data_IF_882525184016
#
_entry.id   IF_882525184016
#
_cell.length_a   1.000
_cell.length_b   1.000
_cell.length_c   1.000
_cell.angle_alpha   90.00
_cell.angle_beta   90.00
_cell.angle_gamma   90.00
#
_symmetry.space_group_name_H-M   'P 1'
#
loop_
_entity.id
_entity.type
_entity.pdbx_description
1 polymer ?
#
# COMPACT_ATOMS: atom_id res chain seq x y z
N UNK A 1 -12.04 -30.83 -7.83
CA UNK A 1 -11.02 -30.16 -6.83
C UNK A 1 -12.26 -29.48 -6.25
N UNK A 2 -11.67 -29.54 -4.82
CA UNK A 2 -12.64 -28.98 -3.74
C UNK A 2 -12.90 -27.40 -3.58
N UNK A 3 -14.47 -27.07 -3.28
CA UNK A 3 -15.07 -25.52 -3.78
C UNK A 3 -13.92 -24.78 -2.14
N UNK A 4 -13.32 -25.41 -1.47
CA UNK A 4 -12.05 -24.35 -0.62
C UNK A 4 -10.98 -23.71 -1.62
N UNK A 5 -10.25 -24.91 -2.36
CA UNK A 5 -9.21 -24.56 -3.27
C UNK A 5 -9.72 -23.57 -4.48
N UNK A 6 -10.91 -24.09 -4.72
CA UNK A 6 -11.35 -22.99 -5.64
C UNK A 6 -11.50 -21.86 -5.07
N UNK A 7 -12.05 -21.19 -4.27
CA UNK A 7 -12.38 -19.94 -3.51
C UNK A 7 -10.51 -19.28 -3.28
N UNK A 8 -9.66 -20.35 -2.26
CA UNK A 8 -8.43 -19.64 -2.48
C UNK A 8 -7.70 -18.89 -3.19
N UNK A 9 -8.10 -20.02 -4.30
CA UNK A 9 -7.37 -18.84 -6.15
C UNK A 9 -8.50 -18.07 -6.19
N UNK A 10 -9.78 -18.02 -6.32
CA UNK A 10 -10.47 -17.38 -6.59
C UNK A 10 -10.26 -15.92 -5.53
N UNK A 11 -10.01 -15.73 -4.44
CA UNK A 11 -9.77 -14.29 -3.61
C UNK A 11 -7.89 -14.13 -3.59
N UNK A 12 -7.54 -14.67 -4.55
CA UNK A 12 -5.59 -14.51 -4.48
C UNK A 12 -5.91 -13.49 -5.92
N UNK A 13 -6.76 -13.56 -7.01
CA UNK A 13 -6.88 -12.84 -8.46
C UNK A 13 -6.96 -11.59 -7.59
N UNK A 14 -6.82 -10.63 -9.47
CA UNK A 14 -6.79 -9.02 -9.50
C UNK A 14 -8.36 -9.01 -8.94
N UNK A 15 -8.03 -7.61 -8.30
CA UNK A 15 -9.42 -7.46 -7.46
C UNK A 15 -10.12 -6.55 -8.17
N UNK A 16 -11.75 -6.50 -8.43
CA UNK A 16 -12.47 -5.42 -9.07
C UNK A 16 -11.83 -3.78 -9.37
N UNK A 17 -11.42 -3.54 -8.17
CA UNK A 17 -10.72 -2.07 -8.29
C UNK A 17 -9.85 -1.62 -8.83
N UNK A 18 -8.87 -2.46 -9.28
CA UNK A 18 -7.73 -2.35 -10.18
C UNK A 18 -8.00 -2.42 -11.84
N UNK A 19 -9.39 -2.71 -11.72
CA UNK A 19 -9.90 -2.98 -13.66
C UNK A 19 -10.00 -1.83 -14.29
N UNK A 20 -9.67 -1.19 -14.99
CA UNK A 20 -9.65 0.10 -16.05
C UNK A 20 -11.70 -0.33 -16.45
N UNK A 21 -12.27 0.90 -16.53
CA UNK A 21 -13.29 1.20 -16.95
C UNK A 21 -13.71 0.34 -18.48
N UNK A 22 -14.86 -0.43 -18.60
CA UNK A 22 -14.74 -1.32 -19.11
C UNK A 22 -14.23 -2.97 -19.39
N UNK A 23 -12.80 -3.28 -18.75
CA UNK A 23 -12.17 -3.83 -19.25
C UNK A 23 -12.60 -5.58 -18.38
N UNK A 24 -13.49 -5.30 -17.87
CA UNK A 24 -14.65 -6.63 -17.27
C UNK A 24 -15.48 -6.78 -18.08
N UNK A 25 -16.03 -5.60 -18.63
CA UNK A 25 -17.56 -5.79 -19.66
C UNK A 25 -17.32 -7.74 -20.17
N UNK A 26 -16.72 -8.10 -20.98
CA UNK A 26 -16.20 -9.60 -21.48
C UNK A 26 -15.89 -10.56 -20.35
N UNK A 27 -15.75 -10.61 -19.44
CA UNK A 27 -15.81 -11.63 -18.19
C UNK A 27 -16.96 -11.43 -17.48
N UNK A 28 -17.78 -10.82 -17.47
CA UNK A 28 -18.86 -10.38 -16.77
C UNK A 28 -20.10 -11.00 -18.25
N UNK A 29 -19.83 -10.96 -19.18
CA UNK A 29 -21.05 -11.58 -20.26
C UNK A 29 -20.77 -12.87 -19.90
N UNK A 30 -19.59 -13.04 -20.01
CA UNK A 30 -18.88 -15.01 -19.86
C UNK A 30 -19.78 -15.16 -18.82
N UNK A 31 -19.81 -14.95 -17.50
CA UNK A 31 -20.00 -15.46 -16.19
C UNK A 31 -21.72 -15.33 -16.35
N UNK A 32 -22.35 -14.51 -16.86
CA UNK A 32 -23.68 -14.04 -17.22
C UNK A 32 -24.12 -15.37 -18.15
N UNK A 33 -23.56 -16.01 -19.22
CA UNK A 33 -24.08 -16.46 -20.34
C UNK A 33 -23.68 -18.44 -19.42
N UNK A 34 -22.70 -18.32 -18.77
CA UNK A 34 -22.66 -19.69 -17.92
C UNK A 34 -23.74 -19.86 -16.96
N UNK A 35 -24.27 -18.75 -16.03
CA UNK A 35 -25.05 -18.73 -15.39
C UNK A 35 -26.69 -18.72 -15.74
N UNK A 36 -27.04 -18.58 -17.38
CA UNK A 36 -28.47 -18.74 -17.59
C UNK A 36 -27.88 -20.53 -17.94
N UNK A 37 -26.82 -20.64 -18.82
CA UNK A 37 -26.83 -22.08 -19.20
C UNK A 37 -27.14 -23.16 -17.48
N UNK A 38 -26.62 -22.95 -16.29
CA UNK A 38 -26.55 -23.57 -14.81
C UNK A 38 -27.76 -24.01 -14.93
N UNK A 39 -28.54 -22.76 -14.89
CA UNK A 39 -30.33 -22.44 -14.39
C UNK A 39 -31.43 -22.81 -15.56
N UNK A 40 -30.60 -23.25 -16.74
CA UNK A 40 -31.55 -24.15 -18.13
C UNK A 40 -32.10 -22.91 -18.77
N UNK A 41 -32.00 -21.76 -18.41
CA UNK A 41 -32.10 -20.81 -19.25
C UNK A 41 -31.95 -20.20 -20.75
N UNK A 42 -32.37 -19.58 -21.90
CA UNK A 42 -31.71 -18.75 -22.99
C UNK A 42 -31.57 -17.48 -21.99
N UNK A 43 -30.62 -17.23 -22.36
CA UNK A 43 -30.24 -15.54 -22.35
C UNK A 43 -31.36 -14.59 -23.41
N UNK A 44 -30.99 -13.68 -22.61
CA UNK A 44 -32.26 -12.19 -23.49
C UNK A 44 -31.67 -11.79 -24.67
N UNK A 45 -32.35 -11.54 -25.53
CA UNK A 45 -31.98 -10.85 -26.69
C UNK A 45 -30.37 -9.96 -26.38
N UNK A 46 -29.78 -10.06 -27.24
CA UNK A 46 -28.50 -9.19 -27.49
C UNK A 46 -28.37 -7.95 -27.02
N UNK A 47 -29.66 -6.66 -27.17
CA UNK A 47 -29.66 -5.47 -26.68
C UNK A 47 -29.85 -5.08 -25.50
N UNK A 48 -31.01 -6.29 -24.65
CA UNK A 48 -31.54 -6.57 -23.29
C UNK A 48 -30.08 -6.65 -22.57
N UNK A 49 -29.38 -8.08 -23.48
CA UNK A 49 -28.26 -8.75 -22.26
C UNK A 49 -27.31 -7.63 -22.36
N UNK A 50 -26.98 -6.49 -23.16
CA UNK A 50 -25.95 -5.64 -22.92
C UNK A 50 -26.12 -4.58 -21.93
N UNK A 51 -27.46 -3.93 -21.77
CA UNK A 51 -27.53 -3.64 -20.99
C UNK A 51 -27.26 -3.82 -19.31
N UNK A 52 -27.48 -5.14 -19.24
CA UNK A 52 -27.66 -6.02 -17.37
C UNK A 52 -25.89 -6.23 -17.78
N UNK A 53 -25.04 -6.78 -19.02
CA UNK A 53 -23.74 -6.58 -18.63
C UNK A 53 -23.02 -5.18 -18.86
N UNK A 54 -23.18 -4.52 -19.07
CA UNK A 54 -22.97 -2.72 -18.31
C UNK A 54 -23.30 -2.23 -17.14
N UNK A 55 -25.01 -2.25 -16.48
CA UNK A 55 -25.07 -2.60 -15.34
C UNK A 55 -24.37 -2.83 -14.63
N UNK A 56 -24.18 -4.61 -14.67
CA UNK A 56 -23.50 -4.99 -13.70
C UNK A 56 -22.23 -5.25 -13.24
N UNK A 57 -21.38 -5.16 -14.28
CA UNK A 57 -19.96 -4.14 -14.62
C UNK A 57 -20.21 -2.53 -13.86
N UNK A 58 -20.50 -2.03 -13.79
CA UNK A 58 -20.82 -0.57 -13.47
C UNK A 58 -21.01 -1.08 -12.04
N UNK A 59 -22.35 -2.05 -11.49
CA UNK A 59 -22.20 -2.25 -9.65
C UNK A 59 -21.04 -2.85 -9.34
N UNK A 60 -20.40 -3.96 -10.07
CA UNK A 60 -19.31 -4.07 -9.49
C UNK A 60 -18.21 -3.94 -8.93
N UNK A 61 -17.63 -2.64 -9.62
CA UNK A 61 -16.58 -1.48 -9.79
C UNK A 61 -16.98 -0.95 -8.70
N UNK A 62 -18.74 -0.57 -8.63
CA UNK A 62 -19.12 0.16 -7.52
C UNK A 62 -19.06 0.22 -6.64
N UNK A 63 -19.91 -0.75 -6.09
CA UNK A 63 -20.70 -1.62 -4.60
C UNK A 63 -19.35 -2.69 -4.48
N UNK A 64 -18.94 -3.27 -5.21
CA UNK A 64 -18.15 -4.81 -5.03
C UNK A 64 -16.52 -4.51 -5.05
N UNK A 65 -16.23 -3.80 -4.70
CA UNK A 65 -14.44 -3.03 -5.25
C UNK A 65 -13.30 -4.39 -4.68
N UNK A 66 -13.63 -4.81 -3.61
CA UNK A 66 -13.00 -5.68 -3.22
C UNK A 66 -12.88 -6.99 -3.60
N UNK A 67 -13.96 -7.26 -4.05
CA UNK A 67 -14.05 -8.99 -4.93
C UNK A 67 -12.82 -9.32 -6.17
N UNK A 68 -12.61 -10.38 -6.66
CA UNK A 68 -12.30 -10.66 -7.71
C UNK A 68 -13.40 -10.94 -8.82
N UNK A 69 -13.01 -11.40 -10.70
CA UNK A 69 -14.08 -11.63 -10.87
C UNK A 69 -14.33 -12.94 -10.66
N UNK A 70 -13.36 -13.75 -10.56
CA UNK A 70 -13.38 -15.29 -10.21
C UNK A 70 -14.31 -15.49 -8.84
N UNK A 71 -14.19 -14.87 -7.99
CA UNK A 71 -15.27 -14.99 -6.98
C UNK A 71 -16.64 -14.05 -6.90
N UNK A 72 -16.60 -12.96 -8.03
CA UNK A 72 -18.04 -13.10 -8.70
C UNK A 72 -18.93 -14.45 -9.34
N UNK A 73 -17.63 -15.33 -10.28
CA UNK A 73 -18.14 -16.18 -10.94
C UNK A 73 -18.42 -17.05 -10.22
N UNK A 74 -17.82 -17.84 -8.87
CA UNK A 74 -18.17 -18.37 -7.91
C UNK A 74 -19.47 -18.04 -6.92
N UNK A 75 -19.50 -17.41 -6.42
CA UNK A 75 -20.80 -16.62 -6.23
C UNK A 75 -22.19 -16.94 -7.10
N UNK A 76 -22.02 -16.32 -8.91
CA UNK A 76 -23.43 -16.75 -9.42
C UNK A 76 -23.27 -18.56 -9.36
N UNK A 77 -22.16 -19.71 -9.74
CA UNK A 77 -22.26 -20.72 -9.66
C UNK A 77 -23.56 -21.12 -8.26
N UNK A 78 -22.68 -20.22 -6.92
CA UNK A 78 -23.58 -20.65 -5.82
C UNK A 78 -25.01 -20.21 -5.54
N UNK A 79 -25.00 -19.18 -5.90
CA UNK A 79 -26.15 -18.71 -6.41
C UNK A 79 -27.42 -19.31 -6.77
N UNK A 80 -26.79 -20.09 -8.30
CA UNK A 80 -27.84 -20.59 -9.29
C UNK A 80 -28.04 -22.19 -8.44
N UNK A 81 -27.51 -22.97 -7.38
CA UNK A 81 -27.40 -24.04 -7.24
C UNK A 81 -28.49 -23.55 -5.77
N UNK A 82 -28.73 -22.38 -5.19
CA UNK A 82 -29.73 -21.86 -4.06
C UNK A 82 -29.15 -22.12 -3.27
N UNK A 83 -27.90 -21.68 -3.08
CA UNK A 83 -27.12 -21.02 -2.00
C UNK A 83 -27.55 -19.84 -0.94
N UNK A 84 -27.80 -18.98 -2.14
CA UNK A 84 -28.53 -17.63 -1.50
C UNK A 84 -29.96 -17.01 -1.60
N UNK A 85 -30.72 -18.01 -1.70
CA UNK A 85 -31.90 -18.25 -1.17
C UNK A 85 -32.52 -18.42 -2.61
N UNK A 86 -33.83 -17.87 -2.64
CA UNK A 86 -35.18 -17.95 -4.12
C UNK A 86 -34.71 -17.46 -5.16
N UNK A 87 -34.56 -17.70 -6.27
CA UNK A 87 -34.83 -17.80 -7.34
C UNK A 87 -36.08 -17.17 -8.27
N UNK A 88 -35.66 -16.00 -8.27
CA UNK A 88 -37.27 -15.49 -9.39
C UNK A 88 -36.71 -15.02 -10.73
N UNK A 89 -35.52 -15.79 -11.57
CA UNK A 89 -34.92 -15.35 -12.41
C UNK A 89 -33.92 -14.62 -12.34
N UNK A 90 -32.89 -14.58 -13.54
CA UNK A 90 -31.20 -13.90 -13.88
C UNK A 90 -31.59 -12.33 -13.74
N UNK A 91 -31.85 -11.48 -13.17
CA UNK A 91 -32.18 -10.09 -13.11
C UNK A 91 -31.27 -9.25 -11.63
N UNK A 92 -31.25 -8.24 -12.17
CA UNK A 92 -30.16 -7.18 -11.34
C UNK A 92 -30.70 -6.97 -9.45
N UNK A 93 -31.64 -7.94 -9.12
CA UNK A 93 -32.31 -8.03 -8.16
C UNK A 93 -31.90 -9.26 -7.35
N UNK A 94 -32.09 -10.70 -8.09
CA UNK A 94 -31.14 -11.39 -7.66
C UNK A 94 -29.69 -11.05 -7.69
N UNK A 95 -29.14 -10.74 -8.72
CA UNK A 95 -27.46 -10.78 -8.56
C UNK A 95 -27.10 -10.06 -7.81
N UNK A 96 -27.52 -9.18 -7.27
CA UNK A 96 -27.42 -8.25 -5.79
C UNK A 96 -28.04 -8.80 -4.78
N UNK A 97 -28.95 -9.71 -4.40
CA UNK A 97 -29.12 -10.61 -3.24
C UNK A 97 -27.73 -11.58 -3.20
N UNK A 98 -27.57 -12.85 -4.45
CA UNK A 98 -26.31 -13.23 -4.28
C UNK A 98 -24.97 -12.58 -3.86
N UNK A 99 -24.90 -11.43 -4.53
CA UNK A 99 -23.53 -10.66 -4.07
C UNK A 99 -22.91 -10.36 -2.93
N UNK A 100 -24.38 -9.64 -2.09
CA UNK A 100 -24.78 -9.45 -0.82
C UNK A 100 -24.76 -10.62 0.21
N UNK A 101 -24.60 -11.91 0.04
CA UNK A 101 -25.25 -12.48 0.69
C UNK A 101 -23.48 -13.47 0.41
N UNK A 102 -22.98 -13.62 -0.47
CA UNK A 102 -21.23 -13.89 -0.75
C UNK A 102 -20.17 -13.28 0.04
N UNK A 103 -20.51 -12.12 -0.20
CA UNK A 103 -19.59 -10.89 0.80
C UNK A 103 -19.66 -11.08 2.47
N UNK A 104 -21.13 -11.39 2.69
CA UNK A 104 -20.84 -11.64 4.37
C UNK A 104 -21.44 -13.16 4.51
N UNK A 105 -20.67 -14.30 4.00
CA UNK A 105 -20.76 -15.40 3.87
C UNK A 105 -19.63 -15.74 4.99
N UNK A 106 -20.23 -16.54 5.59
CA UNK A 106 -19.12 -17.36 6.70
C UNK A 106 -18.03 -18.22 6.06
N UNK A 107 -18.53 -18.94 4.69
CA UNK A 107 -17.25 -18.90 3.40
C UNK A 107 -16.40 -18.17 3.27
N UNK A 108 -16.51 -17.06 2.96
CA UNK A 108 -15.32 -15.81 1.99
C UNK A 108 -15.12 -15.82 3.66
N UNK A 109 -15.36 -15.43 4.37
CA UNK A 109 -14.90 -15.13 6.06
C UNK A 109 -13.85 -15.38 6.05
N UNK A 110 -13.87 -16.96 6.01
CA UNK A 110 -12.35 -17.92 6.91
C UNK A 110 -11.73 -17.67 5.83
N UNK A 111 -12.21 -18.00 4.36
CA UNK A 111 -10.91 -17.87 3.33
C UNK A 111 -9.85 -16.71 3.48
N UNK A 112 -10.63 -15.84 3.90
CA UNK A 112 -9.84 -14.27 3.85
C UNK A 112 -9.10 -14.04 4.75
N UNK A 113 -9.60 -15.02 5.76
CA UNK A 113 -8.58 -14.61 7.61
C UNK A 113 -7.56 -15.75 7.34
N UNK A 114 -7.98 -17.29 6.65
CA UNK A 114 -7.05 -18.34 6.62
C UNK A 114 -6.12 -17.49 5.59
N UNK A 115 -6.04 -16.73 4.22
CA UNK A 115 -4.95 -16.16 3.73
C UNK A 115 -4.41 -14.66 4.27
N UNK A 116 -4.93 -14.21 4.83
CA UNK A 116 -4.40 -13.18 6.09
C UNK A 116 -3.49 -13.79 6.95
N UNK A 117 -3.53 -14.66 7.36
CA UNK A 117 -2.71 -15.34 8.58
C UNK A 117 -1.49 -16.00 8.17
N UNK A 118 -2.25 -16.83 6.65
CA UNK A 118 -1.01 -17.50 5.95
C UNK A 118 -0.13 -16.86 5.28
N UNK A 119 -0.43 -15.18 5.00
CA UNK A 119 0.58 -13.83 4.74
C UNK A 119 1.20 -13.43 5.51
N UNK A 120 0.29 -13.44 6.88
CA UNK A 120 1.27 -13.03 8.19
C UNK A 120 2.46 -14.10 8.46
N UNK A 121 2.00 -15.55 8.01
CA UNK A 121 2.94 -16.35 8.46
C UNK A 121 4.47 -16.83 7.63
N UNK A 122 3.99 -16.39 6.01
CA UNK A 122 4.66 -16.35 5.48
C UNK A 122 5.74 -14.88 5.45
N UNK A 123 5.29 -13.92 5.97
CA UNK A 123 6.15 -12.52 6.21
C UNK A 123 7.39 -13.32 6.92
N UNK A 124 8.22 -12.34 5.88
CA UNK A 124 9.31 -12.36 7.05
C UNK A 124 9.33 -11.70 8.43
N UNK A 125 9.53 -12.36 9.45
CA UNK A 125 9.88 -11.92 10.53
C UNK A 125 10.49 -10.18 10.56
N UNK A 126 9.34 -9.24 11.09
CA UNK A 126 10.09 -8.52 11.39
C UNK A 126 11.91 -8.01 11.70
N UNK A 127 12.50 -7.43 11.06
CA UNK A 127 13.76 -7.39 11.61
C UNK A 127 14.10 -6.68 12.77
N UNK A 128 14.60 -7.54 13.59
CA UNK A 128 14.20 -7.14 15.32
C UNK A 128 14.83 -5.72 15.38
N UNK A 129 14.36 -5.42 16.33
CA UNK A 129 14.90 -3.32 16.60
C UNK A 129 15.97 -3.87 17.07
N UNK A 130 16.57 -4.78 17.56
CA UNK A 130 17.83 -5.05 17.99
C UNK A 130 19.23 -4.87 16.51
N UNK A 131 18.64 -5.95 15.53
CA UNK A 131 19.21 -5.50 14.11
C UNK A 131 19.39 -4.27 13.70
N UNK A 132 18.08 -4.03 13.32
CA UNK A 132 18.00 -1.84 13.15
C UNK A 132 18.78 -1.40 13.83
N UNK A 133 18.91 -1.40 14.90
CA UNK A 133 19.92 -0.66 16.01
C UNK A 133 21.75 -0.92 15.61
N UNK A 134 21.65 -2.33 15.50
CA UNK A 134 23.47 -2.52 15.24
C UNK A 134 23.77 -1.91 13.55
N UNK A 135 22.95 -2.18 12.80
CA UNK A 135 23.03 -1.68 11.73
C UNK A 135 23.60 -0.19 10.95
N UNK A 136 22.23 0.61 12.21
CA UNK A 136 22.41 2.09 12.54
C UNK A 136 23.70 2.74 13.38
N UNK A 137 24.03 1.82 14.21
CA UNK A 137 25.45 2.23 14.79
C UNK A 137 26.55 1.91 13.83
N UNK A 138 26.38 0.78 13.07
CA UNK A 138 27.89 0.62 12.31
C UNK A 138 27.93 1.61 11.10
N UNK A 139 26.10 2.08 10.83
CA UNK A 139 26.20 3.71 9.56
C UNK A 139 26.88 4.56 10.02
N UNK A 140 26.61 4.96 11.45
CA UNK A 140 27.10 6.03 12.14
C UNK A 140 28.78 5.74 12.21
N UNK A 141 29.18 4.96 12.94
CA UNK A 141 30.67 4.51 12.53
C UNK A 141 31.46 4.79 11.85
N UNK A 142 30.89 4.22 10.50
CA UNK A 142 31.30 4.66 8.99
C UNK A 142 31.66 5.83 8.53
N UNK A 143 30.22 7.11 8.91
CA UNK A 143 30.10 7.88 8.73
C UNK A 143 31.34 8.68 9.49
N UNK A 144 31.67 8.69 10.69
CA UNK A 144 32.75 9.14 12.11
C UNK A 144 33.61 9.15 10.86
N UNK A 145 34.30 7.71 10.83
CA UNK A 145 35.45 7.18 9.98
C UNK A 145 35.74 8.39 8.75
N UNK A 146 34.84 7.79 7.52
CA UNK A 146 34.33 9.07 6.67
C UNK A 146 34.87 10.28 6.46
N UNK A 147 34.57 11.38 7.71
CA UNK A 147 34.53 12.60 8.29
C UNK A 147 36.23 12.67 8.61
N UNK A 148 36.70 11.79 9.65
CA UNK A 148 38.06 11.93 10.18
C UNK A 148 38.88 11.39 8.99
N UNK A 149 38.61 10.80 7.53
CA UNK A 149 39.50 10.75 6.50
C UNK A 149 39.54 11.75 5.35
N UNK A 150 38.94 13.23 6.18
CA UNK A 150 38.81 13.89 5.05
C UNK A 150 37.75 14.25 4.17
N UNK A 151 36.79 13.51 4.21
CA UNK A 151 35.62 13.44 3.21
C UNK A 151 34.74 14.67 3.48
N UNK A 152 33.85 15.52 2.23
CA UNK A 152 33.05 16.16 2.75
C UNK A 152 31.36 15.82 3.05
N UNK A 153 31.48 16.45 4.55
CA UNK A 153 30.23 16.12 5.37
C UNK A 153 29.20 16.66 4.53
N UNK A 154 28.83 16.81 3.61
CA UNK A 154 27.83 17.89 2.50
C UNK A 154 27.38 16.29 2.42
N UNK A 155 28.45 15.11 1.76
CA UNK A 155 28.26 13.86 0.82
C UNK A 155 27.70 12.99 1.99
N UNK A 156 28.36 13.15 3.77
CA UNK A 156 27.90 11.97 4.24
C UNK A 156 26.39 12.05 5.32
N UNK A 157 25.46 12.59 4.32
CA UNK A 157 23.72 12.53 4.98
C UNK A 157 23.98 13.20 5.83
N UNK A 158 24.48 14.59 5.88
CA UNK A 158 24.51 15.60 7.39
C UNK A 158 22.88 15.73 8.23
N UNK A 159 22.04 15.39 7.71
CA UNK A 159 20.23 15.80 8.60
C UNK A 159 20.21 14.29 9.09
N UNK A 160 20.23 13.40 8.46
CA UNK A 160 20.13 11.75 8.51
C UNK A 160 21.11 12.05 10.05
N UNK A 161 22.40 11.89 9.63
CA UNK A 161 23.18 11.64 11.30
C UNK A 161 22.81 12.45 11.96
N UNK A 162 22.34 13.36 12.02
CA UNK A 162 22.06 14.69 13.29
C UNK A 162 21.29 14.08 13.55
N UNK A 163 19.91 13.69 13.39
CA UNK A 163 18.74 13.32 13.97
C UNK A 163 18.69 11.66 14.78
N UNK A 164 19.60 11.04 13.98
CA UNK A 164 20.13 9.84 14.16
C UNK A 164 20.51 9.95 15.50
N UNK A 165 21.56 10.75 15.97
CA UNK A 165 22.60 11.23 16.47
C UNK A 165 21.24 12.05 17.89
N UNK A 166 20.52 12.73 17.44
CA UNK A 166 19.79 13.26 18.52
C UNK A 166 18.84 12.40 19.10
N UNK A 167 17.78 11.56 18.43
CA UNK A 167 17.06 10.56 19.07
C UNK A 167 17.91 9.65 19.99
N UNK A 168 19.29 9.37 19.72
CA UNK A 168 19.78 8.48 20.81
C UNK A 168 20.34 9.46 21.92
N UNK A 169 20.16 10.69 21.91
CA UNK A 169 20.69 11.26 23.06
C UNK A 169 21.61 12.04 22.85
N UNK A 170 22.90 11.42 22.09
CA UNK A 170 24.66 11.43 21.95
C UNK A 170 24.26 13.48 21.78
N UNK A 171 23.73 13.65 20.57
CA UNK A 171 23.84 15.33 20.51
C UNK A 171 22.74 16.05 20.96
N UNK A 172 22.94 16.85 22.59
CA UNK A 172 21.99 17.68 23.30
C UNK A 172 22.09 18.99 22.88
N UNK A 173 22.02 19.86 21.96
CA UNK A 173 21.87 20.87 21.95
C UNK A 173 21.08 21.33 22.29
N UNK A 174 21.20 22.55 22.95
CA UNK A 174 20.24 23.54 23.38
C UNK A 174 19.21 24.09 22.11
N UNK A 175 17.76 25.29 22.70
CA UNK A 175 17.10 25.28 21.70
C UNK A 175 17.89 26.56 20.79
N UNK A 176 18.88 27.17 22.00
CA UNK A 176 19.37 28.80 21.49
C UNK A 176 20.76 28.24 20.65
N UNK A 177 20.97 26.79 20.70
CA UNK A 177 22.10 26.68 19.55
C UNK A 177 21.75 25.91 18.50
N UNK A 178 20.64 25.71 18.68
CA UNK A 178 19.66 25.33 17.41
C UNK A 178 19.15 26.35 16.40
N UNK A 179 18.68 27.41 16.87
CA UNK A 179 18.74 29.02 16.81
C UNK A 179 19.15 29.83 16.18
N UNK A 180 21.08 29.76 16.95
CA UNK A 180 21.76 30.08 16.27
C UNK A 180 22.22 29.69 14.68
N UNK A 181 22.48 28.04 14.91
CA UNK A 181 22.59 27.37 13.55
C UNK A 181 21.93 28.31 12.18
N UNK A 182 20.55 28.14 12.69
CA UNK A 182 19.86 28.89 11.73
C UNK A 182 19.50 30.16 10.97
N UNK A 183 19.91 30.69 12.44
CA UNK A 183 20.57 32.43 11.42
C UNK A 183 21.73 31.88 10.85
N UNK A 184 22.58 31.02 11.55
CA UNK A 184 24.13 31.05 10.07
C UNK A 184 23.32 30.30 9.01
N UNK A 185 22.75 29.38 8.73
CA UNK A 185 22.28 29.30 7.58
C UNK A 185 21.00 29.84 6.97
N UNK A 186 20.85 31.16 7.66
CA UNK A 186 19.75 31.77 6.52
C UNK A 186 19.90 32.27 5.67
N UNK A 187 21.60 32.46 5.45
CA UNK A 187 22.07 33.09 3.91
C UNK A 187 21.99 32.02 3.10
N UNK A 188 22.01 30.89 3.12
CA UNK A 188 22.14 29.70 2.05
C UNK A 188 21.41 29.97 1.20
N UNK A 189 21.85 30.25 -0.38
CA UNK A 189 21.09 29.87 -1.23
C UNK A 189 21.42 28.83 -2.05
N UNK A 190 20.90 27.42 -2.63
CA UNK A 190 21.68 26.61 -3.48
C UNK A 190 21.81 27.03 -4.70
N UNK A 191 22.72 26.57 -5.82
CA UNK A 191 23.89 26.36 -6.41
C UNK A 191 22.62 26.04 -7.68
N UNK A 192 22.33 27.49 -8.49
CA UNK A 192 21.53 27.73 -9.84
C UNK A 192 20.13 28.06 -9.81
N UNK A 193 19.55 27.97 -11.07
CA UNK A 193 18.65 28.55 -11.26
C UNK A 193 17.04 28.14 -11.22
N UNK A 194 17.24 27.38 -9.70
CA UNK A 194 16.43 26.62 -9.27
C UNK A 194 14.69 27.26 -8.74
N UNK A 195 13.96 27.96 -8.87
CA UNK A 195 12.72 28.71 -8.24
C UNK A 195 12.42 27.43 -7.03
N UNK A 196 12.72 28.08 -5.96
CA UNK A 196 12.72 27.87 -5.13
C UNK A 196 11.61 28.06 -3.99
N UNK A 197 10.62 27.65 -3.83
CA UNK A 197 9.37 28.28 -2.54
C UNK A 197 9.87 28.55 -1.10
N UNK A 198 8.65 29.07 -0.20
CA UNK A 198 9.47 29.95 0.90
C UNK A 198 9.06 28.09 1.83
N UNK A 199 8.37 27.13 1.47
CA UNK A 199 8.40 25.78 2.46
C UNK A 199 9.74 25.15 2.17
N UNK A 200 10.73 25.13 0.70
CA UNK A 200 11.47 24.29 0.38
C UNK A 200 12.73 25.21 0.67
N UNK A 201 12.61 26.42 0.69
CA UNK A 201 13.71 27.44 1.57
C UNK A 201 14.46 27.49 2.89
N UNK A 202 12.88 27.12 3.71
CA UNK A 202 12.93 27.02 5.33
C UNK A 202 13.62 25.29 5.68
N UNK A 203 13.18 24.19 4.65
CA UNK A 203 13.35 22.80 4.60
C UNK A 203 15.28 22.69 4.27
N UNK A 204 16.01 23.55 3.42
CA UNK A 204 17.24 23.78 2.98
C UNK A 204 17.96 24.49 4.41
N UNK A 205 17.21 25.45 5.01
CA UNK A 205 17.68 26.24 5.49
C UNK A 205 18.29 25.37 7.31
N UNK A 206 17.05 24.69 7.41
CA UNK A 206 16.98 23.40 8.37
C UNK A 206 18.30 22.31 8.15
N UNK A 207 18.18 21.72 7.21
CA UNK A 207 19.30 21.31 6.44
C UNK A 207 20.75 21.42 7.21
N UNK A 208 20.97 22.53 6.36
CA UNK A 208 22.03 23.52 6.55
C UNK A 208 22.30 23.49 7.77
N UNK A 209 21.21 23.73 9.08
CA UNK A 209 21.38 24.56 9.93
C UNK A 209 22.08 22.96 11.06
N UNK A 210 21.36 21.60 10.58
CA UNK A 210 21.85 20.16 11.16
C UNK A 210 22.94 19.75 10.86
N UNK A 211 24.05 20.51 9.48
CA UNK A 211 24.70 19.95 9.08
C UNK A 211 26.06 20.26 10.20
N UNK A 212 25.71 22.35 9.94
CA UNK A 212 26.50 23.43 10.99
C UNK A 212 26.83 22.56 12.36
N UNK A 213 25.62 22.10 13.17
CA UNK A 213 25.63 21.88 14.11
C UNK A 213 26.38 19.99 14.41
N UNK A 214 26.50 19.23 13.49
CA UNK A 214 26.62 18.11 13.31
C UNK A 214 28.53 18.16 13.09
N UNK A 215 29.03 19.15 12.07
CA UNK A 215 30.63 19.19 11.87
C UNK A 215 30.97 19.59 13.58
N UNK A 216 30.36 20.43 14.15
CA UNK A 216 30.33 21.31 15.78
C UNK A 216 30.88 20.03 16.82
N UNK A 217 30.26 18.86 16.44
CA UNK A 217 29.93 18.02 17.15
C UNK A 217 31.53 16.77 16.83
N UNK A 218 31.19 16.51 15.42
CA UNK A 218 32.38 15.76 15.21
C UNK A 218 33.90 16.31 15.08
N UNK A 219 33.89 17.69 14.74
CA UNK A 219 35.21 18.28 15.13
C UNK A 219 35.53 18.23 16.81
N UNK A 220 34.85 18.44 17.63
CA UNK A 220 34.78 17.97 19.08
C UNK A 220 35.73 16.46 19.27
N UNK A 221 36.03 15.91 18.35
CA UNK A 221 36.22 14.05 18.44
C UNK A 221 35.89 13.35 19.46
N UNK A 222 34.36 13.58 19.35
CA UNK A 222 33.76 12.71 20.17
C UNK A 222 33.14 11.64 19.49
N UNK A 223 33.27 10.13 19.40
CA UNK A 223 32.93 9.52 18.80
C UNK A 223 31.40 9.08 19.10
N UNK A 224 30.43 9.04 18.30
CA UNK A 224 29.04 8.22 18.71
C UNK A 224 29.31 7.20 18.87
N UNK A 225 29.43 6.55 20.20
CA UNK A 225 29.07 5.13 20.25
C UNK A 225 27.96 4.16 19.98
#
# INVERSE_FOLDING_TARGET
>A
MSLEIRLQHAIADRRLMTYQPGEILPAVNQILLQTYVLLGFSPPKDGDLGILIAKLSADLQESYPSLTLQEVALCFELGAKGEYGDFMGLNMRTITRWLKAYQTSDLRYRAVVEREQAKAQSALPPVSDAYKEERERAFLRRVFEQYRAGYPLERLYPARVYLSLQARGIIRDSPEAKHAAMRQAAGYKPAGNMVIDEDMRQAMVRQRAMEILLKRFFDKGMMPI
#
